data_IF_935690245226
#
_entry.id   IF_935690245226
#
_cell.length_a   1.000
_cell.length_b   1.000
_cell.length_c   1.000
_cell.angle_alpha   90.00
_cell.angle_beta   90.00
_cell.angle_gamma   90.00
#
_symmetry.space_group_name_H-M   'P 1'
#
loop_
_entity.id
_entity.type
_entity.pdbx_description
1 polymer ?
#
# COMPACT_ATOMS: atom_id res chain seq x y z
N UNK A 1 -20.46 -48.80 6.86
CA UNK A 1 -19.29 -48.72 6.13
C UNK A 1 -18.67 -48.03 6.85
N UNK A 2 -17.05 -47.67 6.63
CA UNK A 2 -16.80 -46.63 7.51
C UNK A 2 -16.71 -45.66 6.27
N UNK A 3 -16.56 -44.18 6.59
CA UNK A 3 -16.53 -43.34 5.65
C UNK A 3 -15.25 -43.18 4.74
N UNK A 4 -15.56 -42.37 3.91
CA UNK A 4 -14.08 -42.85 2.46
C UNK A 4 -13.79 -41.25 2.05
N UNK A 5 -12.88 -40.57 2.12
CA UNK A 5 -13.06 -39.08 1.00
C UNK A 5 -12.28 -39.20 0.03
N UNK A 6 -12.48 -39.14 -0.99
CA UNK A 6 -12.28 -38.97 -2.21
C UNK A 6 -11.27 -37.72 -2.62
N UNK A 7 -12.11 -36.84 -2.75
CA UNK A 7 -11.80 -35.56 -2.98
C UNK A 7 -12.32 -34.51 -2.18
N UNK A 8 -11.40 -33.17 -1.74
CA UNK A 8 -12.32 -31.59 -1.39
C UNK A 8 -12.01 -30.88 -2.68
N UNK A 9 -13.17 -30.12 -2.56
CA UNK A 9 -13.30 -29.00 -3.46
C UNK A 9 -13.98 -27.53 -3.15
N UNK A 10 -13.62 -26.52 -2.72
CA UNK A 10 -11.95 -26.43 -3.60
C UNK A 10 -10.69 -26.62 -2.32
N UNK A 11 -9.63 -26.86 -2.58
CA UNK A 11 -8.24 -27.40 -1.46
C UNK A 11 -8.13 -26.43 -1.19
N UNK A 12 -8.48 -24.99 -0.71
CA UNK A 12 -7.64 -23.82 -0.22
C UNK A 12 -8.83 -22.88 -0.43
N UNK A 13 -8.78 -22.21 0.51
CA UNK A 13 -9.46 -20.82 0.86
C UNK A 13 -9.35 -20.20 2.25
N UNK A 14 -10.23 -19.27 2.63
CA UNK A 14 -10.36 -18.75 3.81
C UNK A 14 -11.55 -19.28 4.70
N UNK A 15 -11.91 -18.99 6.06
CA UNK A 15 -12.89 -19.15 6.83
C UNK A 15 -14.17 -18.48 5.91
N UNK A 16 -15.12 -19.41 5.91
CA UNK A 16 -16.41 -19.10 5.72
C UNK A 16 -16.06 -19.49 4.26
N UNK A 17 -15.21 -20.20 3.25
CA UNK A 17 -15.23 -20.82 2.29
C UNK A 17 -16.42 -21.96 2.07
N UNK A 18 -17.10 -22.36 0.85
CA UNK A 18 -17.73 -23.34 0.79
C UNK A 18 -17.02 -24.55 0.09
N UNK A 19 -16.42 -25.43 1.25
CA UNK A 19 -16.19 -26.55 0.76
C UNK A 19 -17.05 -27.72 0.65
N UNK A 20 -17.23 -29.03 -0.64
CA UNK A 20 -17.88 -29.68 -1.26
C UNK A 20 -16.69 -30.72 -0.99
N UNK A 21 -16.81 -31.88 -0.43
CA UNK A 21 -16.49 -33.38 0.23
C UNK A 21 -16.95 -34.25 -0.62
N UNK A 22 -16.40 -34.98 -1.66
CA UNK A 22 -16.91 -36.09 -2.35
C UNK A 22 -16.38 -37.92 -1.83
N UNK A 23 -17.19 -38.31 -1.52
CA UNK A 23 -16.76 -39.71 -0.75
C UNK A 23 -17.78 -40.87 -1.24
N UNK A 24 -17.92 -41.84 -0.10
CA UNK A 24 -18.69 -42.85 0.30
C UNK A 24 -18.81 -42.95 2.21
N UNK A 25 -19.75 -43.47 2.13
CA UNK A 25 -20.57 -43.75 3.60
C UNK A 25 -20.41 -42.33 4.38
N UNK A 26 -20.25 -41.11 4.01
CA UNK A 26 -20.89 -40.24 4.52
C UNK A 26 -22.69 -40.23 4.98
N UNK A 27 -23.72 -41.47 4.89
CA UNK A 27 -24.79 -41.71 5.49
C UNK A 27 -25.75 -41.50 4.83
N UNK A 28 -27.07 -42.38 5.03
CA UNK A 28 -28.30 -42.01 5.02
C UNK A 28 -29.05 -41.28 6.11
N UNK A 29 -29.56 -39.99 6.28
CA UNK A 29 -30.21 -39.09 7.39
C UNK A 29 -30.52 -39.52 8.61
N UNK A 30 -29.74 -41.31 9.02
CA UNK A 30 -29.64 -41.39 10.53
C UNK A 30 -28.58 -40.61 11.24
N UNK A 31 -27.89 -40.55 11.12
CA UNK A 31 -26.47 -39.97 11.81
C UNK A 31 -25.90 -38.95 10.91
N UNK A 32 -25.90 -37.65 11.04
CA UNK A 32 -25.17 -36.61 10.86
C UNK A 32 -23.85 -36.49 10.77
N UNK A 33 -23.08 -36.43 9.38
CA UNK A 33 -21.57 -36.34 9.42
C UNK A 33 -21.09 -35.61 10.22
N UNK A 34 -20.23 -35.58 11.03
CA UNK A 34 -19.38 -34.23 11.31
C UNK A 34 -18.03 -34.15 11.09
N UNK A 35 -17.80 -32.96 9.89
CA UNK A 35 -16.59 -32.32 9.70
C UNK A 35 -15.51 -31.56 10.51
N UNK A 36 -14.99 -32.44 10.40
CA UNK A 36 -13.30 -31.46 11.18
C UNK A 36 -12.01 -31.62 10.10
N UNK A 37 -11.95 -29.60 10.48
CA UNK A 37 -10.40 -29.32 10.29
C UNK A 37 -9.21 -29.32 11.20
N UNK A 38 -8.35 -29.99 11.40
CA UNK A 38 -7.69 -30.43 11.83
C UNK A 38 -8.45 -30.79 13.32
N UNK A 39 -8.19 -29.87 14.60
CA UNK A 39 -8.64 -30.31 15.76
C UNK A 39 -10.08 -29.21 15.59
N UNK A 40 -10.60 -28.38 14.93
CA UNK A 40 -11.70 -27.99 14.49
C UNK A 40 -12.45 -28.31 14.14
N UNK A 41 -13.62 -28.41 15.20
CA UNK A 41 -15.09 -29.06 14.10
C UNK A 41 -16.12 -28.48 13.71
N UNK A 42 -16.56 -28.66 12.55
CA UNK A 42 -17.34 -27.52 11.64
C UNK A 42 -18.47 -27.50 12.89
N UNK A 43 -19.14 -26.28 12.93
CA UNK A 43 -20.81 -26.00 13.73
C UNK A 43 -21.58 -25.52 12.70
N UNK A 44 -22.46 -25.96 12.43
CA UNK A 44 -23.76 -25.27 11.44
C UNK A 44 -24.44 -26.32 10.49
N UNK A 45 -24.97 -26.02 9.24
CA UNK A 45 -25.68 -26.26 8.43
C UNK A 45 -24.76 -27.93 7.55
N UNK A 46 -25.04 -29.11 7.59
CA UNK A 46 -24.22 -29.67 6.75
C UNK A 46 -25.19 -30.38 5.83
N UNK A 47 -24.97 -29.70 4.22
CA UNK A 47 -25.65 -30.32 3.29
C UNK A 47 -25.09 -31.83 2.82
N UNK A 48 -25.85 -32.81 3.21
CA UNK A 48 -25.40 -34.46 3.43
C UNK A 48 -25.74 -35.14 2.00
N UNK A 49 -25.24 -35.68 1.52
CA UNK A 49 -25.78 -36.79 0.45
C UNK A 49 -24.78 -38.52 0.61
N UNK A 50 -24.95 -39.40 0.42
CA UNK A 50 -23.82 -40.32 0.45
C UNK A 50 -22.86 -40.38 0.17
N UNK A 51 -22.73 -39.79 -0.80
CA UNK A 51 -21.23 -39.41 -1.50
C UNK A 51 -21.10 -38.00 -1.71
N UNK A 52 -21.68 -37.29 -0.90
CA UNK A 52 -21.20 -35.23 -0.49
C UNK A 52 -21.67 -34.85 0.73
N UNK A 53 -20.27 -34.12 1.27
CA UNK A 53 -20.90 -33.57 2.41
C UNK A 53 -20.46 -31.66 2.09
N UNK A 54 -21.60 -30.84 2.21
CA UNK A 54 -20.80 -29.74 2.10
C UNK A 54 -21.59 -28.62 2.92
N UNK A 55 -19.77 -27.81 3.67
CA UNK A 55 -19.50 -27.17 4.90
C UNK A 55 -18.91 -25.71 4.43
N UNK A 56 -19.23 -25.28 5.35
CA UNK A 56 -18.15 -23.97 5.76
C UNK A 56 -17.40 -24.20 6.21
N UNK A 57 -16.14 -23.74 5.58
CA UNK A 57 -14.91 -23.60 6.21
C UNK A 57 -14.37 -22.94 7.50
N UNK A 58 -14.23 -23.45 8.92
CA UNK A 58 -14.14 -22.69 10.01
C UNK A 58 -13.43 -21.84 10.03
N UNK A 59 -12.70 -21.13 11.11
CA UNK A 59 -11.74 -20.13 11.54
C UNK A 59 -10.64 -21.29 11.74
N UNK A 60 -9.88 -20.73 11.75
CA UNK A 60 -8.20 -21.51 11.19
C UNK A 60 -6.88 -20.56 11.14
N UNK A 61 -5.79 -21.03 11.53
CA UNK A 61 -4.51 -20.19 11.22
C UNK A 61 -3.71 -20.79 9.69
N UNK A 62 -3.64 -19.70 9.32
CA UNK A 62 -3.12 -20.10 7.53
C UNK A 62 -2.19 -21.49 7.43
N UNK A 63 -2.32 -22.21 6.27
CA UNK A 63 -0.90 -23.14 6.64
C UNK A 63 -2.65 -24.55 5.92
N UNK A 64 -1.68 -25.30 5.90
CA UNK A 64 -2.27 -26.70 5.68
C UNK A 64 -3.17 -27.54 6.79
N UNK A 65 -4.19 -27.98 6.97
CA UNK A 65 -4.97 -28.89 7.85
C UNK A 65 -5.74 -29.99 7.31
N UNK A 66 -5.63 -31.24 7.67
CA UNK A 66 -5.81 -32.32 7.60
C UNK A 66 -7.87 -31.97 7.78
N UNK A 67 -8.17 -31.97 6.97
CA UNK A 67 -9.37 -32.21 6.75
C UNK A 67 -10.39 -34.33 6.58
N UNK A 68 -11.49 -34.56 7.93
CA UNK A 68 -11.65 -35.57 7.90
C UNK A 68 -13.55 -35.61 8.49
N UNK A 69 -14.36 -36.54 8.12
CA UNK A 69 -15.24 -36.74 8.39
C UNK A 69 -15.60 -37.76 9.65
N UNK A 70 -16.20 -37.67 10.56
CA UNK A 70 -16.65 -38.76 11.20
C UNK A 70 -18.16 -39.10 11.41
N UNK A 71 -18.51 -40.40 10.96
CA UNK A 71 -19.65 -40.59 10.90
C UNK A 71 -20.28 -41.75 12.23
N UNK A 72 -21.04 -41.68 13.42
CA UNK A 72 -20.81 -42.51 15.08
C UNK A 72 -20.04 -42.34 14.91
N UNK A 73 -18.84 -43.44 15.31
CA UNK A 73 -17.75 -43.88 15.98
C UNK A 73 -16.75 -43.72 14.96
N UNK A 74 -17.15 -44.32 13.74
CA UNK A 74 -15.95 -44.07 12.44
C UNK A 74 -15.46 -42.75 11.95
N UNK A 75 -14.41 -42.32 11.49
CA UNK A 75 -13.42 -41.62 10.83
C UNK A 75 -13.63 -41.86 9.43
N UNK A 76 -13.04 -41.18 8.59
CA UNK A 76 -12.92 -41.09 7.30
C UNK A 76 -11.14 -41.08 6.96
N UNK A 77 -10.32 -41.37 6.13
CA UNK A 77 -9.13 -41.05 6.07
C UNK A 77 -8.78 -39.45 5.70
N UNK A 78 -7.89 -38.80 5.92
CA UNK A 78 -8.06 -37.54 5.89
C UNK A 78 -7.70 -36.60 4.64
N UNK A 79 -7.92 -35.81 3.68
CA UNK A 79 -7.55 -34.71 2.73
C UNK A 79 -7.25 -33.48 3.47
N UNK A 80 -5.78 -32.83 2.39
CA UNK A 80 -5.16 -31.84 2.90
C UNK A 80 -6.15 -30.38 2.17
N UNK A 81 -6.48 -29.27 3.09
CA UNK A 81 -7.43 -28.44 3.01
C UNK A 81 -5.75 -27.13 3.16
N UNK A 82 -5.75 -26.04 2.09
CA UNK A 82 -4.53 -24.78 2.93
C UNK A 82 -5.63 -23.59 2.77
N UNK A 83 -5.82 -23.09 4.13
CA UNK A 83 -6.18 -21.80 4.68
C UNK A 83 -5.02 -21.11 3.87
N UNK A 84 -5.40 -19.65 3.27
CA UNK A 84 -4.70 -18.25 2.66
C UNK A 84 -4.61 -17.79 3.33
N UNK A 85 -3.39 -17.36 4.23
CA UNK A 85 -3.12 -16.24 4.75
C UNK A 85 -3.63 -14.80 4.63
N UNK A 86 -4.25 -14.03 4.67
CA UNK A 86 -4.59 -12.91 4.52
C UNK A 86 -2.80 -12.08 4.28
N UNK A 87 -2.83 -10.77 3.45
CA UNK A 87 -1.24 -10.19 2.94
C UNK A 87 -0.68 -9.07 3.80
N UNK A 88 0.31 -9.10 4.40
CA UNK A 88 0.58 -8.11 5.15
C UNK A 88 1.85 -7.09 4.40
N UNK A 89 1.08 -5.46 4.90
CA UNK A 89 2.35 -4.70 4.33
C UNK A 89 3.28 -3.90 5.33
N UNK A 90 4.34 -4.57 5.31
CA UNK A 90 5.83 -4.23 6.40
C UNK A 90 6.51 -2.81 5.69
N UNK A 91 6.57 -2.67 4.61
CA UNK A 91 7.11 -1.44 4.03
C UNK A 91 6.78 -0.79 2.75
N UNK A 92 6.71 0.68 2.24
CA UNK A 92 6.52 0.91 0.84
C UNK A 92 8.24 1.74 0.91
N UNK A 93 8.64 1.37 -0.66
CA UNK A 93 9.84 2.01 -0.89
C UNK A 93 10.08 3.61 -0.88
N UNK A 94 8.70 4.26 -1.18
CA UNK A 94 8.25 5.28 -0.96
C UNK A 94 7.02 5.17 -0.66
N UNK A 95 6.88 6.11 0.83
CA UNK A 95 5.49 6.51 1.33
C UNK A 95 5.03 7.67 1.61
N UNK A 96 5.83 8.51 0.64
CA UNK A 96 5.26 9.96 0.83
C UNK A 96 5.30 10.14 -1.29
N UNK A 97 4.37 11.03 -1.94
CA UNK A 97 4.30 11.82 -2.76
C UNK A 97 3.37 12.75 -3.39
N UNK A 98 3.40 12.73 -4.36
CA UNK A 98 2.80 14.19 -4.82
C UNK A 98 1.25 13.74 -4.84
N UNK A 99 -0.07 14.70 -4.62
CA UNK A 99 -1.34 14.27 -4.93
C UNK A 99 -1.71 14.41 -5.97
N UNK A 100 -0.84 14.16 -6.92
CA UNK A 100 -1.37 14.49 -8.57
C UNK A 100 -0.76 13.28 -9.25
N UNK A 101 -0.65 12.39 -9.71
CA UNK A 101 0.31 11.28 -10.43
C UNK A 101 1.01 11.38 -9.66
N UNK A 102 0.98 10.07 -7.83
CA UNK A 102 1.94 9.75 -7.72
C UNK A 102 2.84 8.58 -8.43
N UNK A 103 4.17 8.58 -7.72
CA UNK A 103 4.93 8.11 -9.01
C UNK A 103 4.48 6.43 -8.37
N UNK A 104 4.69 4.80 -8.53
CA UNK A 104 5.22 3.66 -8.09
C UNK A 104 5.73 3.32 -7.33
N UNK A 105 5.12 3.02 -5.86
CA UNK A 105 6.05 2.62 -4.83
C UNK A 105 6.25 1.03 -5.02
N UNK A 106 7.27 0.50 -4.18
CA UNK A 106 7.18 -0.90 -4.20
C UNK A 106 6.95 -1.26 -2.91
N UNK A 107 6.06 -2.29 -2.67
CA UNK A 107 5.65 -2.72 -1.31
C UNK A 107 5.90 -4.02 -1.15
N UNK A 108 6.80 -3.84 0.39
CA UNK A 108 7.35 -5.04 0.99
C UNK A 108 6.62 -5.79 1.68
N UNK A 109 6.61 -7.07 2.18
CA UNK A 109 5.54 -7.71 3.05
C UNK A 109 5.70 -9.10 2.88
N UNK A 110 4.23 -9.79 2.85
CA UNK A 110 3.99 -11.39 2.69
C UNK A 110 3.04 -11.53 2.01
N UNK A 111 2.41 -12.43 1.12
CA UNK A 111 1.23 -12.56 0.46
C UNK A 111 1.17 -11.61 -0.67
N UNK A 112 2.31 -10.73 -1.26
CA UNK A 112 1.39 -10.11 -2.47
C UNK A 112 1.71 -10.34 -3.87
N UNK A 113 2.24 -11.75 -3.94
CA UNK A 113 2.47 -11.99 -5.28
C UNK A 113 0.69 -12.20 -5.73
N UNK A 114 0.03 -12.93 -4.65
CA UNK A 114 -1.43 -13.26 -4.93
C UNK A 114 -2.27 -12.05 -4.77
N UNK A 115 -1.99 -11.00 -4.35
CA UNK A 115 -2.61 -9.88 -4.75
C UNK A 115 -3.40 -9.48 -5.78
N UNK A 116 -4.81 -9.18 -5.32
CA UNK A 116 -5.74 -8.47 -6.40
C UNK A 116 -6.36 -7.01 -6.42
N UNK A 117 -5.92 -6.90 -5.00
CA UNK A 117 -6.59 -4.96 -4.93
C UNK A 117 -5.37 -4.50 -4.00
N UNK A 118 -4.82 -3.28 -4.51
CA UNK A 118 -4.51 -2.01 -3.13
C UNK A 118 -5.43 -0.97 -3.37
N UNK A 119 -5.46 -0.58 -1.62
CA UNK A 119 -5.76 -0.10 -1.77
C UNK A 119 -5.22 1.69 -0.65
N UNK A 120 -5.69 3.19 -0.87
CA UNK A 120 -4.94 3.97 -0.17
C UNK A 120 -5.56 4.98 0.87
N UNK A 121 -6.31 4.09 2.15
CA UNK A 121 -7.25 4.77 2.61
C UNK A 121 -8.36 5.59 2.05
N UNK A 122 -8.52 6.80 2.36
CA UNK A 122 -10.11 7.68 1.60
C UNK A 122 -9.67 7.86 0.34
N UNK A 123 -8.11 7.88 0.14
CA UNK A 123 -7.56 8.31 -1.52
C UNK A 123 -8.42 7.03 -2.35
N UNK A 124 -8.84 5.56 -1.64
CA UNK A 124 -9.50 4.91 -2.78
C UNK A 124 -8.40 3.68 -3.14
N UNK A 125 -9.02 3.18 -4.26
CA UNK A 125 -8.25 2.07 -4.98
C UNK A 125 -7.21 2.33 -5.84
N UNK A 126 -5.88 1.97 -5.53
CA UNK A 126 -4.33 1.83 -6.18
C UNK A 126 -4.59 1.15 -7.46
N UNK A 127 -3.19 1.27 -8.27
CA UNK A 127 -3.03 0.24 -9.37
C UNK A 127 -1.97 -0.93 -8.79
N UNK A 128 -1.99 -2.26 -8.89
CA UNK A 128 -0.97 -3.40 -8.73
C UNK A 128 0.08 -3.36 -9.92
N UNK A 129 1.30 -2.90 -9.61
CA UNK A 129 1.68 -3.10 -10.80
C UNK A 129 2.49 -4.73 -10.85
N UNK A 130 4.19 -4.62 -11.26
CA UNK A 130 4.57 -5.90 -11.15
C UNK A 130 4.59 -6.78 -10.02
N UNK A 131 4.85 -8.04 -10.24
CA UNK A 131 5.05 -9.04 -9.06
C UNK A 131 6.32 -9.52 -9.51
N UNK A 132 7.22 -9.14 -8.20
CA UNK A 132 8.59 -9.57 -8.31
C UNK A 132 8.57 -10.72 -7.54
N UNK A 133 8.06 -10.72 -6.08
CA UNK A 133 8.09 -12.11 -5.46
C UNK A 133 6.49 -12.34 -4.43
N UNK A 134 6.55 -13.23 -3.65
CA UNK A 134 5.82 -13.41 -2.81
C UNK A 134 5.52 -12.07 -1.46
N UNK A 135 7.08 -11.47 -1.50
CA UNK A 135 7.87 -10.21 -0.90
C UNK A 135 7.95 -8.95 -1.10
N UNK A 136 7.43 -9.07 -2.31
CA UNK A 136 7.73 -7.36 -3.51
C UNK A 136 7.07 -7.54 -4.02
N UNK A 137 6.19 -6.32 -4.48
CA UNK A 137 4.98 -6.03 -5.95
C UNK A 137 5.34 -4.59 -5.84
N UNK A 138 5.08 -3.97 -6.93
CA UNK A 138 4.54 -2.58 -7.23
C UNK A 138 3.40 -1.70 -7.16
N UNK A 139 2.79 -1.21 -6.25
CA UNK A 139 1.66 -0.69 -6.49
C UNK A 139 1.82 0.41 -6.90
N UNK A 140 1.23 1.66 -7.47
CA UNK A 140 0.59 3.04 -7.89
C UNK A 140 -0.55 3.35 -6.95
N UNK A 141 0.11 4.43 -5.82
CA UNK A 141 -0.97 5.17 -5.36
C UNK A 141 -2.21 5.94 -6.25
N UNK A 142 -3.42 6.32 -6.51
CA UNK A 142 -4.40 7.01 -6.79
C UNK A 142 -4.17 8.32 -6.69
N UNK A 143 -4.30 9.14 -7.79
CA UNK A 143 -4.73 10.54 -7.39
C UNK A 143 -5.17 11.27 -6.37
N UNK A 144 -5.14 12.10 -5.37
CA UNK A 144 -6.07 12.18 -4.31
C UNK A 144 -5.59 13.86 -3.83
N UNK A 145 -6.75 14.64 -4.38
CA UNK A 145 -6.47 16.47 -4.54
C UNK A 145 -5.83 16.74 -2.80
N UNK A 146 -4.91 16.93 -2.18
CA UNK A 146 -4.54 17.52 -1.13
C UNK A 146 -4.44 19.14 -1.41
N UNK A 147 -4.75 19.91 -0.10
CA UNK A 147 -5.12 21.45 -0.10
C UNK A 147 -4.41 21.78 1.52
N UNK A 148 -3.23 22.38 1.40
CA UNK A 148 -2.98 23.10 2.57
C UNK A 148 -1.88 21.30 3.65
N UNK A 149 -2.46 20.93 4.51
CA UNK A 149 -1.66 20.30 4.90
C UNK A 149 -1.72 18.93 4.74
N UNK A 150 -0.45 18.17 4.73
CA UNK A 150 -0.34 16.84 3.97
C UNK A 150 -1.28 15.43 4.57
N UNK A 151 -1.72 15.13 4.24
CA UNK A 151 -2.72 13.99 4.59
C UNK A 151 -2.05 12.52 3.87
N UNK A 152 -1.79 12.17 5.08
CA UNK A 152 -1.52 10.25 5.61
C UNK A 152 -2.80 9.64 5.55
N UNK A 153 -3.11 8.49 4.93
CA UNK A 153 -3.38 7.37 4.22
C UNK A 153 -3.21 5.62 4.87
N UNK A 154 -3.48 5.17 5.56
CA UNK A 154 -3.62 3.82 5.28
C UNK A 154 -3.32 2.81 4.16
N UNK A 155 -2.36 2.20 3.45
CA UNK A 155 -2.33 1.10 2.97
C UNK A 155 -2.46 -0.34 2.92
N UNK A 156 -3.56 -1.12 2.42
CA UNK A 156 -3.77 -2.08 2.73
C UNK A 156 -4.11 -2.46 1.25
N UNK A 157 -3.48 -4.22 1.56
CA UNK A 157 -3.66 -5.06 0.09
C UNK A 157 -4.13 -6.01 0.47
N UNK A 158 -5.24 -6.77 -0.39
CA UNK A 158 -5.71 -7.82 -0.62
C UNK A 158 -5.35 -8.74 -1.51
N UNK A 159 -5.89 -9.89 -0.88
CA UNK A 159 -5.68 -10.72 -2.32
C UNK A 159 -6.59 -12.19 -1.87
N UNK A 160 -6.92 -13.38 -1.99
CA UNK A 160 -7.70 -14.55 -1.54
C UNK A 160 -7.90 -14.78 -0.25
N UNK A 161 -6.87 -14.75 0.51
CA UNK A 161 -6.65 -14.77 1.63
C UNK A 161 -7.21 -13.56 2.84
N UNK A 162 -7.74 -12.45 1.95
CA UNK A 162 -8.11 -11.15 2.84
C UNK A 162 -7.70 -10.20 2.54
N UNK A 163 -7.82 -8.79 3.70
CA UNK A 163 -7.04 -7.79 3.56
C UNK A 163 -6.19 -8.02 4.68
N UNK A 164 -4.79 -6.84 4.48
CA UNK A 164 -3.87 -6.95 5.36
C UNK A 164 -4.30 -6.00 6.37
N UNK A 165 -3.83 -6.18 8.02
CA UNK A 165 -4.14 -5.62 9.07
C UNK A 165 -3.21 -4.28 8.64
N UNK A 166 -4.23 -2.94 9.43
CA UNK A 166 -3.62 -1.98 9.78
C UNK A 166 -1.99 -1.76 11.10
N UNK A 167 -1.10 -1.81 10.51
CA UNK A 167 -0.05 -1.53 11.63
C UNK A 167 0.74 -0.29 12.05
N UNK A 168 0.55 0.41 11.45
CA UNK A 168 0.76 1.74 11.60
C UNK A 168 2.18 3.19 10.40
N UNK A 169 2.96 3.60 11.19
CA UNK A 169 3.93 4.22 9.62
C UNK A 169 4.11 3.27 8.62
N UNK A 170 4.61 1.78 8.58
CA UNK A 170 5.27 1.07 7.75
C UNK A 170 4.05 0.75 6.50
N UNK A 171 2.74 0.66 7.17
CA UNK A 171 1.79 0.88 5.68
C UNK A 171 0.60 2.13 5.63
N UNK A 172 1.62 3.15 5.91
CA UNK A 172 0.99 4.72 5.59
C UNK A 172 1.63 5.20 4.36
N UNK A 173 0.82 6.12 3.43
CA UNK A 173 1.34 7.05 2.72
C UNK A 173 1.31 8.33 2.85
N UNK A 174 2.02 8.94 2.73
CA UNK A 174 1.63 10.63 3.16
C UNK A 174 1.69 11.40 1.46
N UNK A 175 0.39 12.48 1.33
CA UNK A 175 0.42 12.81 0.12
C UNK A 175 0.48 14.42 0.46
N UNK A 176 1.54 15.34 -0.70
CA UNK A 176 1.64 16.39 -0.24
C UNK A 176 1.52 16.59 -1.70
N UNK A 177 0.99 18.59 -1.40
CA UNK A 177 0.23 19.08 -2.75
C UNK A 177 1.77 19.72 -3.33
N UNK A 178 1.86 19.94 -4.82
CA UNK A 178 2.34 20.81 -5.27
C UNK A 178 2.66 22.28 -4.61
N UNK A 179 4.44 22.48 -4.31
CA UNK A 179 4.09 23.78 -3.33
C UNK A 179 4.05 24.83 -4.73
N UNK A 180 3.75 26.14 -4.12
CA UNK A 180 3.53 27.14 -5.06
C UNK A 180 4.17 28.13 -4.36
N UNK A 181 5.57 29.13 -5.31
CA UNK A 181 6.30 30.15 -5.38
C UNK A 181 5.76 31.60 -5.47
N UNK A 182 5.30 32.43 -4.76
CA UNK A 182 4.31 33.58 -5.36
C UNK A 182 5.21 34.94 -5.70
N UNK A 183 6.06 34.84 -4.41
CA UNK A 183 7.06 36.19 -4.82
C UNK A 183 8.41 35.61 -4.19
N UNK A 184 9.38 36.63 -4.38
CA UNK A 184 10.89 36.31 -3.73
C UNK A 184 11.29 38.08 -3.58
N UNK A 185 11.80 38.28 -2.54
CA UNK A 185 12.32 39.69 -2.22
C UNK A 185 13.39 39.51 -1.30
N UNK A 186 14.67 40.66 -1.56
CA UNK A 186 14.86 41.43 -2.80
C UNK A 186 14.80 40.07 -3.93
N UNK A 187 14.20 40.75 -5.19
CA UNK A 187 14.50 40.06 -6.45
C UNK A 187 16.25 39.93 -7.28
N UNK A 188 16.77 40.68 -6.41
CA UNK A 188 18.07 41.19 -7.02
C UNK A 188 18.83 41.29 -5.85
N UNK A 189 20.51 40.67 -6.16
CA UNK A 189 21.44 40.29 -4.98
C UNK A 189 22.87 39.55 -5.73
N UNK A 190 23.75 39.73 -4.95
CA UNK A 190 25.23 39.01 -5.25
C UNK A 190 25.30 37.70 -4.62
N UNK A 191 25.92 36.67 -5.52
CA UNK A 191 26.03 35.22 -4.79
C UNK A 191 26.87 35.15 -3.40
N UNK A 192 25.93 35.29 -2.49
CA UNK A 192 26.33 34.98 -0.84
C UNK A 192 25.55 35.60 -0.01
N UNK A 193 24.99 36.83 -0.69
CA UNK A 193 23.60 37.69 -0.08
C UNK A 193 22.63 36.38 0.74
N UNK A 194 22.54 37.08 1.90
CA UNK A 194 21.27 36.26 2.87
C UNK A 194 20.12 37.06 2.69
N UNK A 195 19.06 36.40 3.74
CA UNK A 195 17.45 37.47 3.70
C UNK A 195 16.66 37.31 2.93
N UNK A 196 17.26 36.52 1.81
CA UNK A 196 15.90 36.37 0.00
C UNK A 196 14.80 35.76 0.56
N UNK A 197 13.66 36.63 1.17
CA UNK A 197 12.21 35.95 1.72
C UNK A 197 11.88 35.48 0.48
N UNK A 198 10.99 34.04 -0.37
CA UNK A 198 10.20 33.51 -0.39
C UNK A 198 8.95 33.12 0.15
N UNK A 199 7.99 33.78 -0.66
CA UNK A 199 6.48 33.46 0.08
C UNK A 199 5.84 32.23 -0.59
N UNK A 200 4.57 31.46 -0.53
CA UNK A 200 4.22 30.86 -1.32
C UNK A 200 2.94 29.74 -0.67
N UNK A 201 2.76 28.70 -1.09
CA UNK A 201 2.15 27.90 0.24
C UNK A 201 2.74 26.43 -0.53
N UNK A 202 2.26 25.60 0.48
CA UNK A 202 3.25 24.11 0.18
C UNK A 202 4.63 23.79 1.02
N UNK A 203 4.84 24.92 1.98
CA UNK A 203 6.06 24.59 2.27
C UNK A 203 6.47 23.83 3.14
N UNK A 204 5.88 22.67 3.12
CA UNK A 204 6.11 21.91 4.14
C UNK A 204 7.56 20.79 3.59
N UNK A 205 8.20 20.37 4.63
CA UNK A 205 9.10 19.12 4.19
C UNK A 205 9.71 19.57 2.94
N UNK A 206 10.29 21.51 2.85
CA UNK A 206 11.29 21.83 2.22
C UNK A 206 12.31 21.14 1.55
N UNK A 207 12.70 20.55 1.01
CA UNK A 207 14.17 19.36 0.28
C UNK A 207 15.35 20.12 -0.18
N UNK A 208 14.68 21.27 -0.88
CA UNK A 208 15.68 22.13 -1.81
C UNK A 208 14.39 23.41 -2.09
N UNK A 209 15.67 24.48 -2.45
CA UNK A 209 15.28 25.53 -3.24
C UNK A 209 16.97 26.24 -4.33
N UNK A 210 16.35 25.97 -5.90
CA UNK A 210 17.54 25.84 -6.31
C UNK A 210 17.11 27.11 -7.35
N UNK A 211 18.46 27.45 -7.30
CA UNK A 211 18.61 28.40 -8.44
C UNK A 211 18.88 28.32 -9.98
N UNK A 212 18.20 27.97 -10.92
CA UNK A 212 18.38 27.36 -12.14
C UNK A 212 19.35 28.90 -13.32
N UNK A 213 20.13 28.25 -13.92
CA UNK A 213 20.70 28.97 -15.18
C UNK A 213 19.80 28.68 -16.54
N UNK A 214 19.03 29.09 -16.92
CA UNK A 214 17.94 28.79 -18.25
C UNK A 214 18.66 28.65 -19.34
N UNK A 215 20.12 29.06 -19.43
CA UNK A 215 21.14 29.27 -20.30
C UNK A 215 22.37 27.90 -20.14
N UNK A 216 22.69 27.77 -18.94
CA UNK A 216 23.54 26.94 -18.25
C UNK A 216 23.30 25.37 -17.95
N UNK A 217 24.29 24.60 -17.84
CA UNK A 217 24.13 23.18 -17.63
C UNK A 217 23.91 23.03 -16.08
N UNK A 218 24.11 23.49 -15.36
CA UNK A 218 24.39 23.57 -13.35
C UNK A 218 23.03 24.11 -13.01
N UNK A 219 22.85 23.41 -12.43
CA UNK A 219 21.98 23.89 -10.60
C UNK A 219 22.61 24.46 -9.72
N UNK A 220 21.92 25.32 -8.97
CA UNK A 220 23.13 26.24 -8.35
C UNK A 220 21.59 25.87 -6.53
N UNK A 221 22.24 25.01 -5.53
CA UNK A 221 21.32 24.52 -4.92
C UNK A 221 21.70 26.27 -3.64
N UNK A 222 20.27 25.85 -3.16
CA UNK A 222 20.50 27.74 -1.89
C UNK A 222 20.44 26.70 -0.72
N UNK A 223 21.12 27.68 0.49
CA UNK A 223 20.91 27.41 1.43
C UNK A 223 19.34 28.17 2.24
N UNK A 224 18.79 27.14 2.79
CA UNK A 224 17.40 27.86 3.32
C UNK A 224 17.00 27.52 4.48
N UNK A 225 16.33 28.73 5.26
CA UNK A 225 15.21 28.92 6.68
C UNK A 225 13.79 28.22 6.36
N UNK A 226 13.14 27.35 6.58
CA UNK A 226 11.54 27.25 6.45
C UNK A 226 11.21 28.11 8.10
N UNK A 227 10.47 29.09 8.01
CA UNK A 227 9.73 29.84 9.05
C UNK A 227 8.75 29.58 9.08
N UNK A 228 7.79 29.43 8.42
CA UNK A 228 6.43 28.80 8.26
C UNK A 228 5.69 27.94 6.66
N UNK A 229 4.97 27.59 6.60
CA UNK A 229 4.60 26.48 5.51
C UNK A 229 3.92 27.52 4.40
N UNK A 230 4.28 28.94 4.20
CA UNK A 230 4.22 29.92 2.91
C UNK A 230 5.27 30.78 3.19
N UNK A 231 6.61 30.48 3.66
CA UNK A 231 7.67 31.76 4.73
C UNK A 231 9.19 30.48 4.19
N UNK A 232 9.96 31.08 3.26
CA UNK A 232 11.24 30.63 3.51
C UNK A 232 12.43 31.74 3.08
N UNK A 233 13.61 32.20 4.17
CA UNK A 233 14.14 32.68 4.04
C UNK A 233 15.42 31.92 3.28
N UNK A 234 16.31 32.81 2.19
CA UNK A 234 16.97 31.75 1.50
C UNK A 234 18.49 32.66 1.34
N UNK A 235 19.31 31.92 1.18
CA UNK A 235 20.60 32.69 1.17
C UNK A 235 20.88 32.68 -0.93
N UNK A 236 21.62 33.25 -1.70
CA UNK A 236 21.40 33.42 -2.91
C UNK A 236 23.17 32.04 -2.92
N UNK A 237 23.22 31.13 -3.94
CA UNK A 237 24.12 30.32 -4.11
C UNK A 237 25.79 31.44 -4.41
N UNK A 238 26.85 31.17 -3.91
CA UNK A 238 27.94 31.52 -3.71
C UNK A 238 28.77 31.24 -4.85
N UNK A 239 28.20 30.23 -5.59
CA UNK A 239 28.58 29.89 -7.17
C UNK A 239 27.66 30.10 -8.36
N UNK A 240 26.97 30.64 -8.05
CA UNK A 240 25.82 31.15 -8.86
C UNK A 240 26.25 32.34 -9.97
N UNK A 241 26.02 32.31 -11.14
CA UNK A 241 26.86 33.53 -12.24
C UNK A 241 25.98 35.26 -11.99
N UNK A 242 27.25 35.69 -12.03
CA UNK A 242 26.91 37.34 -12.07
C UNK A 242 26.04 37.64 -13.42
N UNK A 243 25.30 38.87 -13.34
CA UNK A 243 24.38 39.49 -13.94
C UNK A 243 23.95 38.78 -14.87
N UNK A 244 22.74 37.71 -14.16
CA UNK A 244 22.31 36.56 -15.00
C UNK A 244 20.94 36.53 -14.43
N UNK A 245 19.97 36.28 -15.21
CA UNK A 245 18.26 36.24 -14.78
C UNK A 245 18.36 34.49 -14.40
N UNK A 246 17.98 33.86 -12.57
CA UNK A 246 17.88 32.79 -12.69
C UNK A 246 16.94 32.56 -12.03
N UNK A 247 16.32 31.05 -12.58
CA UNK A 247 14.86 30.65 -12.41
C UNK A 247 14.85 30.10 -10.99
N UNK A 248 14.23 30.75 -9.85
CA UNK A 248 14.71 29.84 -8.38
C UNK A 248 13.15 28.85 -8.09
N UNK A 249 13.34 27.83 -7.66
CA UNK A 249 12.11 26.97 -7.43
C UNK A 249 12.29 26.14 -5.84
N UNK A 250 11.49 25.86 -5.53
CA UNK A 250 11.11 25.17 -4.49
C UNK A 250 10.51 23.82 -4.55
N UNK A 251 11.16 23.02 -3.90
CA UNK A 251 10.74 21.67 -3.65
C UNK A 251 10.31 21.01 -2.73
N UNK A 252 9.48 20.43 -2.43
CA UNK A 252 8.85 19.43 -1.08
C UNK A 252 8.53 18.13 -2.01
N UNK A 253 7.90 16.92 -0.71
CA UNK A 253 7.50 15.76 -1.63
C UNK A 253 6.44 15.79 -2.42
N UNK A 254 5.87 16.49 -3.02
CA UNK A 254 4.53 16.75 -3.60
C UNK A 254 4.99 18.04 -5.04
N UNK A 255 6.93 17.71 -5.04
CA UNK A 255 6.95 18.34 -6.31
C UNK A 255 7.64 19.41 -5.97
N UNK A 256 8.14 20.00 -7.06
CA UNK A 256 8.69 21.56 -7.36
C UNK A 256 7.67 22.06 -8.05
N UNK A 257 7.88 23.71 -7.67
CA UNK A 257 6.79 24.99 -7.86
C UNK A 257 6.89 25.21 -9.31
N UNK A 258 6.05 25.53 -9.68
CA UNK A 258 5.60 26.06 -11.16
C UNK A 258 4.59 26.88 -10.82
N UNK A 259 5.27 27.99 -11.53
CA UNK A 259 5.77 28.87 -12.42
C UNK A 259 7.30 28.83 -11.53
N UNK A 260 8.49 28.79 -11.93
CA UNK A 260 9.70 29.41 -11.25
C UNK A 260 9.47 30.93 -11.11
N UNK A 261 9.80 31.20 -9.79
CA UNK A 261 10.32 33.01 -9.61
C UNK A 261 11.72 33.04 -10.43
N UNK A 262 11.65 34.51 -10.53
CA UNK A 262 13.25 34.98 -10.94
C UNK A 262 13.61 35.56 -10.24
N UNK A 263 14.86 35.68 -10.35
CA UNK A 263 15.96 36.39 -9.55
C UNK A 263 17.49 36.66 -10.03
N UNK A 264 17.68 37.76 -10.43
CA UNK A 264 18.70 38.33 -10.74
C UNK A 264 19.98 38.73 -10.10
N UNK A 265 21.21 38.32 -10.36
CA UNK A 265 22.45 38.67 -9.68
C UNK A 265 23.33 39.17 -10.54
#
# INVERSE_FOLDING_TARGET
MAPFITSISPTQGTAGTSVTITGTGFGALASTPVVHFGSTTVTGTVTVANTQVSVTAPGGCAGQVNVSVTVGSSTSNSRAFFYIAAPAVAALSANVGPDTSPPASTLYGSGLAAATAVTFGAAGAGTLGAVVSDSQRSATPPSFAVTGTPVTVDVTVTNPGGTSTITGAADQYTYYDQPTATTISPSTGSPGDTGVLITGTGFYEVSAVTFTDPAGPTDYPASFAATSDTQLIVTVPSGAPTATALDVTVTNPGGTTTPALVFNT
#
